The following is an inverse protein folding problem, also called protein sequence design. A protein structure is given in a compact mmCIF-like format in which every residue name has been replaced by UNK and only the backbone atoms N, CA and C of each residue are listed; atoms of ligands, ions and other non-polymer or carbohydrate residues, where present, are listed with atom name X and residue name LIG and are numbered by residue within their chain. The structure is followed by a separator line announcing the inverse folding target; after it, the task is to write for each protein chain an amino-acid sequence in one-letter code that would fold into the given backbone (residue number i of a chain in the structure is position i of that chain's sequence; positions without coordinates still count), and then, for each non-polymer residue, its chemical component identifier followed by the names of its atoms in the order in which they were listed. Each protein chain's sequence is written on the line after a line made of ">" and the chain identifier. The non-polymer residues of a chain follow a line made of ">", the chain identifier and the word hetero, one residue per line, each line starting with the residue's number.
data_IF_516796274255
#
_entry.id   IF_516796274255
#
_cell.length_a   1.000
_cell.length_b   1.000
_cell.length_c   1.000
_cell.angle_alpha   90.00
_cell.angle_beta   90.00
_cell.angle_gamma   90.00
#
_symmetry.space_group_name_H-M   'P 1'
#
loop_
_entity.id
_entity.type
_entity.pdbx_description
1 polymer ?
#
# COMPACT_ATOMS: atom_id res chain seq x y z
N UNK A 1 -29.11 32.59 -49.15
CA UNK A 1 -28.12 31.68 -49.11
C UNK A 1 -28.43 31.35 -47.44
N UNK A 2 -28.87 30.01 -47.21
CA UNK A 2 -29.01 29.88 -45.54
C UNK A 2 -28.27 29.09 -44.77
N UNK A 3 -27.73 29.63 -43.91
CA UNK A 3 -26.94 29.55 -42.83
C UNK A 3 -27.14 28.24 -42.11
N UNK A 4 -27.12 27.23 -42.73
CA UNK A 4 -27.68 26.13 -42.06
C UNK A 4 -26.40 25.12 -41.13
N UNK A 5 -25.00 25.24 -41.97
CA UNK A 5 -23.86 24.62 -41.48
C UNK A 5 -23.28 24.81 -39.96
N UNK A 6 -23.47 25.93 -39.53
CA UNK A 6 -22.73 26.90 -38.13
C UNK A 6 -23.12 26.00 -36.78
N UNK A 7 -24.42 25.58 -36.66
CA UNK A 7 -25.07 25.06 -35.56
C UNK A 7 -24.39 23.98 -35.41
N UNK A 8 -24.26 23.05 -36.15
CA UNK A 8 -23.73 21.58 -36.05
C UNK A 8 -22.34 21.34 -35.86
N UNK A 9 -21.18 22.46 -36.31
CA UNK A 9 -20.29 22.69 -36.20
C UNK A 9 -19.57 22.93 -34.68
N UNK A 10 -20.62 23.95 -34.04
CA UNK A 10 -20.52 25.08 -32.33
C UNK A 10 -20.98 23.30 -31.95
N UNK A 11 -21.92 22.92 -32.05
CA UNK A 11 -22.05 21.03 -31.15
C UNK A 11 -20.73 20.69 -31.34
N UNK A 12 -20.69 20.41 -32.59
CA UNK A 12 -19.37 19.28 -32.37
C UNK A 12 -18.27 19.97 -31.23
N UNK A 13 -17.70 20.86 -31.65
CA UNK A 13 -16.78 21.47 -31.14
C UNK A 13 -16.89 21.67 -29.51
N UNK A 14 -18.13 21.84 -28.81
CA UNK A 14 -18.20 21.92 -27.92
C UNK A 14 -18.05 20.21 -26.70
N UNK A 15 -18.64 19.22 -27.46
CA UNK A 15 -18.78 18.67 -27.55
C UNK A 15 -16.82 17.67 -27.44
N UNK A 16 -16.51 18.10 -28.49
CA UNK A 16 -14.53 17.43 -28.45
C UNK A 16 -14.56 18.55 -27.44
N UNK A 17 -14.96 19.33 -27.29
CA UNK A 17 -13.77 20.37 -25.50
C UNK A 17 -13.98 19.67 -24.39
N UNK A 18 -15.35 19.53 -24.16
CA UNK A 18 -15.91 18.75 -23.31
C UNK A 18 -15.12 17.02 -23.27
N UNK A 19 -14.75 16.39 -23.76
CA UNK A 19 -14.33 15.01 -23.91
C UNK A 19 -13.24 15.31 -23.52
N UNK A 20 -11.78 16.14 -23.76
CA UNK A 20 -11.03 16.67 -23.89
C UNK A 20 -10.53 17.12 -22.03
N UNK A 21 -11.38 18.15 -21.81
CA UNK A 21 -11.65 18.20 -20.45
C UNK A 21 -11.32 17.45 -19.57
N UNK A 22 -12.59 16.46 -19.67
CA UNK A 22 -12.80 15.32 -18.90
C UNK A 22 -12.10 14.53 -19.68
N UNK A 23 -10.97 13.95 -20.47
CA UNK A 23 -9.91 13.32 -20.59
C UNK A 23 -8.88 13.49 -19.77
N UNK A 24 -8.90 14.93 -19.83
CA UNK A 24 -7.62 15.78 -19.26
C UNK A 24 -7.50 15.91 -17.45
N UNK A 25 -8.78 15.96 -16.87
CA UNK A 25 -8.99 15.88 -15.49
C UNK A 25 -8.73 14.27 -15.25
N UNK A 26 -9.21 13.47 -15.61
CA UNK A 26 -8.94 12.07 -15.22
C UNK A 26 -7.64 11.95 -15.41
N UNK A 27 -6.96 11.99 -16.47
CA UNK A 27 -5.32 11.71 -16.58
C UNK A 27 -4.80 12.53 -15.46
N UNK A 28 -5.05 13.62 -14.89
CA UNK A 28 -4.32 14.53 -13.79
C UNK A 28 -4.81 13.41 -12.62
N UNK A 29 -5.69 13.29 -12.41
CA UNK A 29 -5.90 12.30 -10.93
C UNK A 29 -5.57 11.42 -11.20
N UNK A 30 -5.44 10.38 -12.09
CA UNK A 30 -4.74 9.24 -12.29
C UNK A 30 -3.11 9.32 -12.05
N UNK A 31 -2.47 10.14 -12.15
CA UNK A 31 -1.36 10.82 -12.52
C UNK A 31 -0.48 11.01 -10.94
N UNK A 32 -1.65 11.93 -10.43
CA UNK A 32 -1.28 12.23 -9.07
C UNK A 32 -1.24 10.95 -8.12
N UNK A 33 -2.93 10.36 -8.47
CA UNK A 33 -2.87 8.61 -7.41
C UNK A 33 -1.52 8.15 -7.80
N UNK A 34 -0.85 7.50 -8.86
CA UNK A 34 0.25 7.14 -9.12
C UNK A 34 1.50 7.32 -8.44
N UNK A 35 1.56 8.68 -8.38
CA UNK A 35 2.59 9.62 -7.55
C UNK A 35 2.57 9.42 -6.40
N UNK A 36 1.45 9.15 -5.78
CA UNK A 36 1.55 8.51 -3.99
C UNK A 36 1.77 7.05 -4.09
N UNK A 37 1.27 6.41 -4.46
CA UNK A 37 1.58 4.87 -4.42
C UNK A 37 3.31 4.47 -4.68
N UNK A 38 3.23 5.13 -5.62
CA UNK A 38 4.90 4.63 -5.64
C UNK A 38 5.87 4.99 -4.22
N UNK A 39 5.58 6.32 -3.73
CA UNK A 39 6.52 6.85 -2.59
C UNK A 39 6.15 6.36 -1.52
N UNK A 40 4.78 5.41 -1.03
CA UNK A 40 4.14 5.40 -0.12
C UNK A 40 5.09 3.63 0.45
N UNK A 41 4.85 2.90 -1.08
CA UNK A 41 5.50 2.01 -0.93
C UNK A 41 6.93 1.03 -0.64
N UNK A 42 8.03 2.54 -1.86
CA UNK A 42 9.10 2.15 -1.56
C UNK A 42 9.79 2.95 -0.21
N UNK A 43 9.23 3.71 0.46
CA UNK A 43 9.59 4.23 2.40
C UNK A 43 9.24 2.98 3.14
N UNK A 44 7.91 2.52 2.85
CA UNK A 44 7.70 1.38 3.25
C UNK A 44 8.61 -0.12 3.23
N UNK A 45 8.94 0.03 2.11
CA UNK A 45 9.61 -1.07 1.87
C UNK A 45 11.56 -1.39 2.28
N UNK A 46 11.59 -0.15 2.28
CA UNK A 46 12.92 0.27 2.59
C UNK A 46 13.31 -0.08 4.43
N UNK A 47 12.45 0.58 5.06
CA UNK A 47 12.25 0.26 6.54
C UNK A 47 12.06 -1.28 6.76
N UNK A 48 10.73 -1.65 5.90
CA UNK A 48 10.66 -3.33 6.53
C UNK A 48 11.86 -4.29 6.10
N UNK A 49 12.82 -3.95 4.96
CA UNK A 49 13.97 -4.50 4.56
C UNK A 49 14.85 -4.10 5.00
N UNK A 50 15.11 -3.38 6.01
CA UNK A 50 16.29 -2.90 7.02
C UNK A 50 16.21 -3.33 8.46
N UNK A 51 14.69 -3.61 8.94
CA UNK A 51 14.43 -4.36 10.09
C UNK A 51 14.31 -5.99 9.97
N UNK A 52 14.31 -5.99 8.86
CA UNK A 52 14.43 -7.45 8.69
C UNK A 52 16.01 -8.00 8.52
N UNK A 53 17.05 -7.61 7.79
CA UNK A 53 17.98 -7.70 7.40
C UNK A 53 19.41 -7.29 8.61
N UNK A 54 18.78 -6.54 9.36
CA UNK A 54 19.26 -5.89 10.61
C UNK A 54 19.38 -6.15 11.71
N UNK A 55 18.01 -6.33 12.32
CA UNK A 55 16.78 -6.53 14.16
C UNK A 55 16.43 -7.87 13.67
N UNK A 56 16.24 -8.73 13.04
CA UNK A 56 15.75 -10.36 13.32
C UNK A 56 14.11 -10.29 13.24
N UNK A 57 13.48 -9.36 12.20
CA UNK A 57 12.32 -9.18 11.90
C UNK A 57 12.35 -9.59 10.75
N UNK A 58 10.97 -10.78 10.77
CA UNK A 58 10.46 -11.25 9.39
C UNK A 58 9.05 -10.83 8.84
N UNK A 59 9.40 -10.48 7.86
CA UNK A 59 8.01 -9.71 6.91
C UNK A 59 7.43 -10.85 6.38
N UNK A 60 6.12 -10.87 6.61
CA UNK A 60 5.21 -12.04 6.32
C UNK A 60 3.90 -10.95 5.72
N UNK A 61 3.35 -11.41 4.50
CA UNK A 61 1.80 -10.50 4.66
C UNK A 61 1.85 -9.46 4.42
N UNK A 62 3.08 -8.31 4.60
CA UNK A 62 3.02 -7.12 4.76
C UNK A 62 2.81 -7.06 6.44
N UNK A 63 3.05 -7.62 6.64
CA UNK A 63 2.88 -7.49 8.68
C UNK A 63 4.37 -7.66 8.72
N UNK A 64 5.30 -7.19 10.14
CA UNK A 64 6.19 -6.73 10.70
C UNK A 64 6.11 -8.18 11.71
N UNK A 65 6.95 -9.32 11.93
CA UNK A 65 7.01 -10.02 12.86
C UNK A 65 8.32 -10.22 13.99
N UNK A 66 8.30 -10.65 14.79
CA UNK A 66 9.37 -11.14 15.70
C UNK A 66 9.09 -11.74 15.85
N UNK A 67 10.31 -12.90 16.40
CA UNK A 67 10.09 -14.20 17.28
C UNK A 67 11.43 -14.69 18.25
N UNK A 68 10.67 -14.55 19.29
CA UNK A 68 11.62 -14.65 20.20
C UNK A 68 12.99 -15.73 20.56
N UNK A 69 13.97 -15.89 20.15
CA UNK A 69 14.56 -17.41 20.96
C UNK A 69 14.40 -17.78 22.16
N UNK A 70 14.00 -17.27 23.19
CA UNK A 70 13.81 -17.86 24.38
C UNK A 70 12.27 -18.05 24.61
N UNK A 71 12.09 -19.16 25.37
CA UNK A 71 10.52 -19.21 25.83
C UNK A 71 9.96 -18.22 27.41
N UNK A 72 8.84 -17.90 27.11
CA UNK A 72 8.48 -16.87 28.29
C UNK A 72 7.04 -17.77 28.21
N UNK A 73 6.34 -17.03 29.30
CA UNK A 73 5.24 -17.57 29.99
C UNK A 73 4.46 -16.31 28.76
N UNK A 74 3.05 -16.63 29.06
CA UNK A 74 2.04 -15.49 28.23
C UNK A 74 1.79 -13.75 28.72
N UNK A 75 2.76 -13.43 29.95
CA UNK A 75 2.50 -12.49 30.46
C UNK A 75 3.50 -11.69 30.19
N UNK A 76 4.87 -12.36 30.08
CA UNK A 76 6.36 -12.01 29.89
C UNK A 76 6.33 -11.82 28.56
N UNK A 77 5.55 -12.86 27.84
CA UNK A 77 6.27 -12.93 26.03
C UNK A 77 4.71 -11.42 25.66
N UNK A 78 4.00 -10.64 26.35
CA UNK A 78 3.19 -9.61 26.06
C UNK A 78 3.73 -8.45 26.70
N UNK A 79 3.95 -8.53 27.59
CA UNK A 79 4.93 -7.35 27.99
C UNK A 79 6.15 -7.34 27.46
N UNK A 80 7.38 -8.35 27.01
CA UNK A 80 8.31 -8.32 25.58
C UNK A 80 7.64 -7.60 24.68
N UNK A 81 6.58 -8.10 24.15
CA UNK A 81 6.42 -7.65 22.91
C UNK A 81 6.00 -5.73 22.83
N UNK A 82 5.65 -5.28 24.05
CA UNK A 82 4.73 -4.22 24.39
C UNK A 82 6.41 -3.31 24.25
N UNK A 83 6.98 -3.88 24.74
CA UNK A 83 8.38 -3.09 25.15
C UNK A 83 9.06 -2.75 23.68
N UNK A 84 8.81 -3.95 22.74
CA UNK A 84 9.38 -3.34 21.56
C UNK A 84 8.80 -2.64 21.10
N UNK A 85 7.29 -1.81 21.16
CA UNK A 85 6.48 -1.37 20.33
C UNK A 85 5.52 -2.24 19.84
N UNK A 86 5.13 -3.53 19.92
CA UNK A 86 4.91 -4.34 19.15
C UNK A 86 3.38 -5.10 20.18
N UNK A 87 2.56 -5.88 20.02
CA UNK A 87 1.96 -6.66 20.59
C UNK A 87 1.49 -8.54 20.25
N UNK A 88 1.41 -9.11 21.03
CA UNK A 88 2.03 -10.43 21.09
C UNK A 88 0.71 -10.86 20.57
N UNK A 89 0.91 -11.27 19.49
CA UNK A 89 0.15 -12.37 18.09
C UNK A 89 -0.30 -13.92 18.84
N UNK A 90 -1.59 -14.61 18.54
CA UNK A 90 -2.05 -15.88 18.87
C UNK A 90 -1.59 -16.12 17.58
N UNK A 91 -0.74 -17.43 17.23
CA UNK A 91 -1.02 -18.03 15.72
C UNK A 91 -1.37 -19.11 16.18
N UNK A 92 -2.95 -19.20 15.24
CA UNK A 92 -3.25 -20.33 15.63
C UNK A 92 -3.46 -21.79 14.69
N UNK A 93 -2.97 -20.80 13.71
CA UNK A 93 -2.30 -22.19 12.52
C UNK A 93 -1.09 -22.45 11.83
N UNK A 94 -0.64 -24.11 12.04
CA UNK A 94 0.11 -24.59 12.05
C UNK A 94 1.55 -23.90 10.90
N UNK A 95 0.90 -23.94 9.90
CA UNK A 95 1.45 -23.60 8.40
C UNK A 95 1.98 -22.45 8.35
N UNK A 96 1.07 -20.64 9.21
CA UNK A 96 1.66 -20.03 9.50
C UNK A 96 2.55 -19.99 10.32
N UNK A 97 2.65 -20.39 11.17
CA UNK A 97 3.65 -20.66 12.05
C UNK A 97 5.14 -21.12 11.75
N UNK A 98 4.72 -22.29 10.78
CA UNK A 98 6.30 -22.87 10.27
C UNK A 98 6.78 -22.11 9.19
N UNK A 99 5.99 -21.05 8.17
CA UNK A 99 6.31 -20.56 7.08
C UNK A 99 7.27 -19.01 7.93
N UNK A 100 6.86 -18.56 9.20
CA UNK A 100 7.48 -17.71 9.85
C UNK A 100 8.71 -17.91 10.79
N UNK A 101 9.00 -19.73 11.36
CA UNK A 101 10.07 -19.99 11.30
C UNK A 101 11.00 -20.13 10.11
N UNK A 102 10.27 -20.41 9.58
CA UNK A 102 11.91 -20.84 8.89
C UNK A 102 12.21 -19.80 7.62
N UNK A 103 11.73 -18.48 7.57
CA UNK A 103 12.29 -17.07 6.98
C UNK A 103 13.29 -16.78 8.44
#
# INVERSE_FOLDING_TARGET
>A
VRVRSSSAVTVCLAVLCVLLLTAVIVLGVKFNTNYTEDTHQLLNKEERDGLSNNYGWVCYQSSLYFISSEQKNWNESRTFCMNKGADLIIINNTHKLLTLKSS
#
